data_IF_604469459210
#
_entry.id   IF_604469459210
#
_cell.length_a   1.000
_cell.length_b   1.000
_cell.length_c   1.000
_cell.angle_alpha   90.00
_cell.angle_beta   90.00
_cell.angle_gamma   90.00
#
_symmetry.space_group_name_H-M   'P 1'
#
loop_
_entity.id
_entity.type
_entity.pdbx_description
1 polymer ?
#
# COMPACT_ATOMS: atom_id res chain seq x y z
N UNK A 1 -9.42 -26.82 -5.29
CA UNK A 1 -8.86 -26.25 -4.05
C UNK A 1 -8.53 -24.66 -4.16
N UNK A 2 -9.11 -24.40 -2.73
CA UNK A 2 -8.84 -22.79 -2.53
C UNK A 2 -7.59 -22.28 -2.19
N UNK A 3 -7.26 -21.44 -2.65
CA UNK A 3 -5.79 -20.65 -2.32
C UNK A 3 -5.96 -20.44 -0.82
N UNK A 4 -5.13 -20.34 0.22
CA UNK A 4 -4.89 -19.95 1.45
C UNK A 4 -4.19 -18.27 1.36
N UNK A 5 -5.08 -17.70 2.04
CA UNK A 5 -4.57 -16.24 1.99
C UNK A 5 -3.82 -15.90 3.19
N UNK A 6 -3.05 -14.91 3.13
CA UNK A 6 -1.82 -14.68 4.36
C UNK A 6 -2.70 -14.55 5.71
N UNK A 7 -3.85 -13.84 5.49
CA UNK A 7 -4.61 -13.51 6.54
C UNK A 7 -5.04 -14.91 7.25
N UNK A 8 -5.82 -16.02 6.89
CA UNK A 8 -5.94 -17.15 7.28
C UNK A 8 -4.78 -18.15 8.00
N UNK A 9 -3.86 -17.84 7.79
CA UNK A 9 -2.15 -18.36 8.45
C UNK A 9 -2.32 -17.96 9.97
N UNK A 10 -2.55 -16.61 9.86
CA UNK A 10 -2.64 -15.67 10.98
C UNK A 10 -3.34 -17.00 11.79
N UNK A 11 -5.28 -16.85 11.31
CA UNK A 11 -6.16 -17.16 11.91
C UNK A 11 -5.21 -19.00 12.66
N UNK A 12 -5.23 -19.79 11.39
CA UNK A 12 -4.98 -20.88 11.88
C UNK A 12 -3.91 -21.96 12.82
N UNK A 13 -2.62 -20.78 12.49
CA UNK A 13 -1.44 -20.47 13.86
C UNK A 13 -2.11 -19.99 15.48
N UNK A 14 -2.62 -18.77 15.56
CA UNK A 14 -3.73 -18.60 16.22
C UNK A 14 -4.77 -19.77 17.02
N UNK A 15 -5.83 -20.44 16.33
CA UNK A 15 -6.41 -21.10 16.84
C UNK A 15 -7.02 -21.58 15.18
N UNK A 16 -6.85 -23.20 15.27
CA UNK A 16 -7.42 -24.16 13.92
C UNK A 16 -8.54 -24.53 13.81
N UNK A 17 -9.20 -24.77 15.46
CA UNK A 17 -10.75 -24.80 15.27
C UNK A 17 -11.08 -23.22 14.65
N UNK A 18 -10.79 -22.16 14.74
CA UNK A 18 -11.38 -21.15 14.66
C UNK A 18 -11.58 -21.10 13.06
N UNK A 19 -9.97 -21.00 12.46
CA UNK A 19 -10.00 -21.18 10.76
C UNK A 19 -11.02 -22.60 10.24
N UNK A 20 -11.48 -23.01 10.94
CA UNK A 20 -11.82 -24.27 10.56
C UNK A 20 -13.59 -23.64 10.15
N UNK A 21 -14.07 -22.94 11.23
CA UNK A 21 -15.20 -22.26 11.38
C UNK A 21 -15.23 -21.57 10.13
N UNK A 22 -14.35 -21.03 10.12
CA UNK A 22 -14.53 -19.72 8.80
C UNK A 22 -14.46 -20.29 7.39
N UNK A 23 -13.54 -21.58 7.10
CA UNK A 23 -13.87 -22.19 6.25
C UNK A 23 -15.14 -22.74 5.83
N UNK A 24 -16.10 -23.20 7.06
CA UNK A 24 -17.60 -23.09 6.98
C UNK A 24 -18.39 -22.28 6.93
N UNK A 25 -17.99 -21.14 6.67
CA UNK A 25 -18.99 -19.49 6.13
C UNK A 25 -19.18 -19.36 7.84
N UNK A 26 -18.53 -19.48 8.84
CA UNK A 26 -18.79 -19.04 9.98
C UNK A 26 -17.99 -17.79 10.43
N UNK A 27 -18.52 -16.39 10.18
CA UNK A 27 -17.87 -15.12 10.26
C UNK A 27 -17.19 -14.97 11.86
N UNK A 28 -16.19 -14.07 11.70
CA UNK A 28 -16.00 -13.41 13.43
C UNK A 28 -16.86 -12.98 13.86
N UNK A 29 -16.47 -12.44 15.07
CA UNK A 29 -17.56 -11.72 16.10
C UNK A 29 -17.43 -10.25 15.98
N UNK A 30 -15.96 -9.73 15.64
CA UNK A 30 -15.35 -8.93 15.44
C UNK A 30 -15.70 -7.83 13.81
N UNK A 31 -16.71 -7.80 14.00
CA UNK A 31 -16.66 -7.46 12.47
C UNK A 31 -17.36 -5.61 12.07
N UNK A 32 -17.50 -5.25 13.24
CA UNK A 32 -17.18 -3.80 13.62
C UNK A 32 -16.11 -3.46 13.74
N UNK A 33 -14.96 -4.04 14.29
CA UNK A 33 -13.56 -3.91 14.00
C UNK A 33 -12.59 -3.82 13.06
N UNK A 34 -12.91 -4.93 12.54
CA UNK A 34 -12.76 -5.45 10.82
C UNK A 34 -13.11 -3.84 10.08
N UNK A 35 -14.36 -4.22 10.01
CA UNK A 35 -14.87 -2.67 9.10
C UNK A 35 -13.88 -1.82 9.24
N UNK A 36 -13.74 -1.16 10.84
CA UNK A 36 -13.39 -0.02 10.73
C UNK A 36 -11.61 -0.05 10.43
N UNK A 37 -10.99 -1.41 10.79
CA UNK A 37 -9.78 -1.42 10.54
C UNK A 37 -9.84 -1.49 8.93
N UNK A 38 -10.31 -2.06 8.07
CA UNK A 38 -10.43 -1.55 6.58
C UNK A 38 -10.56 -0.66 6.24
N UNK A 39 -11.65 0.60 6.45
CA UNK A 39 -11.27 1.93 6.26
C UNK A 39 -10.15 2.54 6.61
N UNK A 40 -9.72 2.46 7.84
CA UNK A 40 -8.44 3.17 8.31
C UNK A 40 -7.42 3.10 7.41
N UNK A 41 -7.01 1.73 6.82
CA UNK A 41 -6.41 0.67 5.66
C UNK A 41 -6.56 2.07 4.37
N UNK A 42 -7.85 1.69 4.06
CA UNK A 42 -7.69 2.35 2.43
C UNK A 42 -7.88 4.67 2.27
N UNK A 43 -8.43 4.80 3.70
CA UNK A 43 -8.04 6.10 4.24
C UNK A 43 -6.17 6.53 4.05
N UNK A 44 -5.40 5.51 4.98
CA UNK A 44 -4.25 5.61 4.59
C UNK A 44 -3.66 5.39 3.13
N UNK A 45 -4.32 4.35 2.62
CA UNK A 45 -3.95 4.16 1.05
C UNK A 45 -3.86 5.38 0.31
N UNK A 46 -4.96 6.24 0.40
CA UNK A 46 -5.40 7.30 -0.21
C UNK A 46 -4.10 8.27 0.05
N UNK A 47 -3.31 8.34 0.97
CA UNK A 47 -2.21 9.38 1.54
C UNK A 47 -1.02 8.52 0.75
N UNK A 48 -0.97 7.49 0.95
CA UNK A 48 0.22 6.95 0.08
C UNK A 48 0.46 6.86 -0.86
N UNK A 49 -0.89 7.05 -1.33
CA UNK A 49 -0.95 7.09 -3.24
C UNK A 49 -0.34 8.75 -3.81
N UNK A 50 -0.74 9.67 -2.88
CA UNK A 50 -0.90 10.74 -2.82
C UNK A 50 0.85 11.52 -2.67
N UNK A 51 1.78 10.72 -1.90
CA UNK A 51 2.44 10.92 -1.32
C UNK A 51 3.85 10.35 -2.30
N UNK A 52 3.09 8.88 -2.74
CA UNK A 52 3.72 8.83 -3.95
C UNK A 52 4.11 9.61 -5.12
N UNK A 53 2.96 10.08 -5.84
CA UNK A 53 2.28 11.52 -6.88
C UNK A 53 3.35 12.40 -6.81
N UNK A 54 3.03 13.05 -5.48
CA UNK A 54 4.27 14.24 -4.86
C UNK A 54 5.86 13.43 -5.16
N UNK A 55 6.11 12.77 -4.68
CA UNK A 55 7.59 12.13 -4.90
C UNK A 55 8.32 11.91 -6.26
N UNK A 56 6.88 11.27 -6.99
CA UNK A 56 7.38 11.62 -8.60
C UNK A 56 7.56 12.75 -9.46
N UNK A 57 6.58 13.48 -9.36
CA UNK A 57 6.88 15.25 -9.41
C UNK A 57 7.88 15.58 -8.83
N UNK A 58 8.39 15.73 -8.26
CA UNK A 58 9.42 15.96 -7.04
C UNK A 58 10.65 15.47 -7.88
N UNK A 59 10.71 14.32 -8.05
CA UNK A 59 12.12 13.79 -8.65
C UNK A 59 12.35 14.42 -10.41
N UNK A 60 11.01 14.31 -11.06
CA UNK A 60 10.93 15.07 -12.41
C UNK A 60 11.23 16.50 -12.30
N UNK A 61 11.13 17.08 -11.59
CA UNK A 61 11.28 18.79 -11.48
C UNK A 61 12.72 18.86 -11.39
N UNK A 62 13.64 17.99 -10.29
CA UNK A 62 14.53 17.92 -10.24
C UNK A 62 15.74 17.39 -11.30
N UNK A 63 15.24 16.04 -12.08
CA UNK A 63 15.75 16.27 -13.71
C UNK A 63 15.41 16.98 -14.38
N UNK A 64 14.83 18.19 -14.58
CA UNK A 64 14.66 18.82 -15.11
C UNK A 64 15.50 19.94 -14.86
N UNK A 65 15.35 20.40 -13.89
CA UNK A 65 16.40 21.81 -13.54
C UNK A 65 17.61 21.27 -13.55
N UNK A 66 18.23 19.70 -13.10
CA UNK A 66 19.63 19.27 -13.69
C UNK A 66 20.03 19.30 -15.18
N UNK A 67 18.65 19.33 -15.88
CA UNK A 67 18.80 19.21 -17.52
C UNK A 67 19.16 20.56 -18.01
N UNK A 68 18.26 21.58 -17.33
CA UNK A 68 18.30 22.73 -17.65
C UNK A 68 19.71 23.22 -17.23
N UNK A 69 19.91 23.29 -15.73
CA UNK A 69 21.93 23.25 -15.79
C UNK A 69 22.57 23.22 -16.56
N UNK A 70 22.75 22.21 -16.99
CA UNK A 70 23.48 21.47 -17.45
C UNK A 70 24.30 22.30 -19.35
N UNK A 71 22.47 22.17 -19.76
CA UNK A 71 22.40 23.38 -20.84
C UNK A 71 22.55 24.47 -21.06
N UNK A 72 22.57 25.38 -19.81
CA UNK A 72 22.64 26.71 -19.03
C UNK A 72 24.17 26.58 -19.73
N UNK A 73 24.76 25.97 -18.49
CA UNK A 73 26.56 25.93 -18.32
C UNK A 73 27.05 25.43 -20.14
N UNK A 74 26.76 24.19 -20.67
CA UNK A 74 27.00 23.98 -21.82
C UNK A 74 26.98 25.10 -23.12
N UNK A 75 25.83 26.22 -23.32
CA UNK A 75 25.89 26.96 -24.00
C UNK A 75 26.78 28.15 -24.00
N UNK A 76 27.09 28.56 -22.55
CA UNK A 76 27.88 29.68 -22.28
C UNK A 76 29.48 29.23 -22.05
N UNK A 77 29.82 27.72 -22.39
CA UNK A 77 31.21 27.64 -22.38
C UNK A 77 31.53 27.19 -24.21
N UNK A 78 30.67 26.81 -24.71
CA UNK A 78 30.84 26.63 -26.51
C UNK A 78 30.52 27.74 -26.97
#
# INVERSE_FOLDING_TARGET
>A
MRPVRASEIGTYLYCRRAWWYQQQGLGPANQVDLAAGTELHRQHGRHVLLAGLWRTLALLFLLAAMVLLTAYFTLRLL
#
